data_IF_046117794971
#
_entry.id   IF_046117794971
#
_cell.length_a   1.000
_cell.length_b   1.000
_cell.length_c   1.000
_cell.angle_alpha   90.00
_cell.angle_beta   90.00
_cell.angle_gamma   90.00
#
_symmetry.space_group_name_H-M   'P 1'
#
loop_
_entity.id
_entity.type
_entity.pdbx_description
1 polymer ?
#
# COMPACT_ATOMS: atom_id res chain seq x y z
N UNK A 1 -27.86 61.35 -24.23
CA UNK A 1 -26.43 60.19 -23.77
C UNK A 1 -27.63 59.19 -22.85
N UNK A 2 -26.80 57.64 -24.06
CA UNK A 2 -28.25 56.49 -24.86
C UNK A 2 -28.49 55.75 -22.94
N UNK A 3 -29.36 55.31 -23.12
CA UNK A 3 -29.70 53.51 -22.30
C UNK A 3 -28.48 52.52 -22.77
N UNK A 4 -28.46 52.64 -23.86
CA UNK A 4 -26.95 51.66 -24.55
C UNK A 4 -26.15 51.05 -23.35
N UNK A 5 -24.92 52.90 -23.16
CA UNK A 5 -24.13 52.69 -22.25
C UNK A 5 -24.15 51.81 -21.31
N UNK A 6 -25.11 52.23 -20.39
CA UNK A 6 -25.63 51.40 -19.61
C UNK A 6 -26.13 49.44 -19.44
N UNK A 7 -26.17 49.52 -20.77
CA UNK A 7 -26.84 47.74 -20.73
C UNK A 7 -25.29 46.77 -20.92
N UNK A 8 -24.36 48.15 -21.79
CA UNK A 8 -23.11 47.35 -22.27
C UNK A 8 -22.46 47.42 -20.61
N UNK A 9 -22.78 48.14 -20.23
CA UNK A 9 -21.50 47.87 -18.78
C UNK A 9 -21.92 46.48 -18.05
N UNK A 10 -23.50 46.38 -18.02
CA UNK A 10 -23.95 45.41 -17.12
C UNK A 10 -23.53 43.71 -18.00
N UNK A 11 -23.67 43.87 -19.27
CA UNK A 11 -23.36 42.47 -19.76
C UNK A 11 -21.56 42.59 -19.76
N UNK A 12 -20.54 43.49 -19.75
CA UNK A 12 -18.92 42.95 -19.43
C UNK A 12 -19.04 42.49 -18.16
N UNK A 13 -19.83 43.52 -16.91
CA UNK A 13 -19.64 42.53 -15.43
C UNK A 13 -19.95 41.28 -15.72
N UNK A 14 -21.34 40.92 -15.91
CA UNK A 14 -21.63 39.65 -15.71
C UNK A 14 -20.66 38.73 -16.52
N UNK A 15 -19.96 39.37 -18.04
CA UNK A 15 -19.16 38.50 -18.64
C UNK A 15 -17.71 38.04 -17.69
N UNK A 16 -17.18 39.54 -17.18
CA UNK A 16 -15.93 38.89 -16.43
C UNK A 16 -16.57 38.32 -14.91
N UNK A 17 -17.88 38.09 -14.73
CA UNK A 17 -17.63 37.02 -13.17
C UNK A 17 -17.99 35.70 -13.86
N UNK A 18 -18.84 35.16 -14.62
CA UNK A 18 -19.05 34.47 -15.47
C UNK A 18 -17.17 33.35 -15.88
N UNK A 19 -16.32 34.56 -16.47
CA UNK A 19 -15.03 34.07 -16.33
C UNK A 19 -14.34 33.89 -15.66
N UNK A 20 -14.09 34.37 -14.71
CA UNK A 20 -14.00 34.48 -12.76
C UNK A 20 -14.45 33.04 -12.74
N UNK A 21 -15.52 32.85 -12.55
CA UNK A 21 -15.78 31.49 -12.02
C UNK A 21 -15.51 30.02 -12.80
N UNK A 22 -15.51 30.11 -14.19
CA UNK A 22 -14.67 29.16 -14.86
C UNK A 22 -13.68 29.48 -14.36
N UNK A 23 -12.73 30.60 -14.41
CA UNK A 23 -11.25 30.08 -14.17
C UNK A 23 -11.19 29.61 -12.76
N UNK A 24 -11.96 29.87 -11.76
CA UNK A 24 -11.98 29.16 -10.49
C UNK A 24 -12.00 27.64 -10.68
N UNK A 25 -13.47 27.29 -11.53
CA UNK A 25 -13.24 26.07 -11.61
C UNK A 25 -11.97 25.48 -12.05
N UNK A 26 -11.62 25.94 -12.98
CA UNK A 26 -10.32 25.12 -13.98
C UNK A 26 -9.14 25.18 -12.74
N UNK A 27 -8.52 26.09 -11.63
CA UNK A 27 -7.79 26.13 -10.61
C UNK A 27 -8.49 24.93 -10.21
N UNK A 28 -9.88 25.09 -9.43
CA UNK A 28 -10.10 23.98 -8.50
C UNK A 28 -9.71 22.43 -8.81
N UNK A 29 -10.25 22.16 -10.32
CA UNK A 29 -10.39 20.66 -10.96
C UNK A 29 -8.80 20.30 -10.97
N UNK A 30 -7.98 21.79 -11.22
CA UNK A 30 -6.52 20.83 -11.35
C UNK A 30 -5.79 20.69 -10.51
N UNK A 31 -6.46 21.87 -9.26
CA UNK A 31 -5.77 20.94 -8.13
C UNK A 31 -6.74 19.63 -7.37
N UNK A 32 -7.83 19.20 -7.54
CA UNK A 32 -7.60 17.96 -7.59
C UNK A 32 -7.37 16.91 -7.70
N UNK A 33 -7.07 17.07 -9.33
CA UNK A 33 -6.19 15.98 -9.95
C UNK A 33 -5.21 15.65 -9.29
N UNK A 34 -4.66 16.94 -9.32
CA UNK A 34 -2.89 16.52 -8.74
C UNK A 34 -3.11 16.18 -7.36
N UNK A 35 -4.09 16.46 -6.56
CA UNK A 35 -3.97 16.05 -5.32
C UNK A 35 -3.92 14.27 -4.96
N UNK A 36 -5.36 13.92 -6.15
CA UNK A 36 -5.29 12.76 -6.20
C UNK A 36 -4.38 11.30 -6.76
N UNK A 37 -3.31 12.29 -8.14
CA UNK A 37 -2.16 11.57 -8.62
C UNK A 37 -1.46 11.12 -7.52
N UNK A 38 -0.73 12.72 -6.64
CA UNK A 38 0.08 12.88 -5.49
C UNK A 38 -0.40 11.64 -4.40
N UNK A 39 -1.71 11.83 -4.36
CA UNK A 39 -2.10 10.61 -2.90
C UNK A 39 -1.53 9.33 -3.46
N UNK A 40 -2.19 8.95 -4.66
CA UNK A 40 -2.02 7.54 -4.96
C UNK A 40 -0.65 6.97 -5.36
N UNK A 41 0.68 8.14 -5.84
CA UNK A 41 1.99 7.79 -5.55
C UNK A 41 2.49 7.75 -4.36
N UNK A 42 2.23 8.30 -3.41
CA UNK A 42 2.67 8.33 -1.99
C UNK A 42 2.57 7.00 -1.61
N UNK A 43 1.31 6.58 -1.32
CA UNK A 43 0.62 5.61 -0.91
C UNK A 43 0.92 4.49 -1.35
N UNK A 44 1.59 4.24 -2.92
CA UNK A 44 2.19 3.44 -3.79
C UNK A 44 3.63 3.58 -3.08
N UNK A 45 4.12 3.77 -2.81
CA UNK A 45 5.90 4.56 -2.82
C UNK A 45 5.62 3.84 -0.91
N UNK A 46 5.31 4.17 -0.17
CA UNK A 46 4.86 3.96 1.34
C UNK A 46 4.46 2.50 0.93
N UNK A 47 3.45 1.55 0.36
CA UNK A 47 3.82 0.11 0.60
C UNK A 47 4.79 -0.70 -0.32
N UNK A 48 5.48 0.17 -1.42
CA UNK A 48 7.35 -0.39 -1.34
C UNK A 48 7.57 -0.41 -0.52
N UNK A 49 8.26 0.64 0.76
CA UNK A 49 9.03 0.71 1.15
C UNK A 49 8.87 0.05 2.91
N UNK A 50 7.33 -0.20 2.90
CA UNK A 50 6.74 -1.58 3.95
C UNK A 50 7.14 -2.64 3.80
N UNK A 51 7.04 -3.10 1.94
CA UNK A 51 7.46 -4.24 1.60
C UNK A 51 8.80 -4.57 1.48
N UNK A 52 9.62 -3.35 1.66
CA UNK A 52 11.12 -3.64 1.76
C UNK A 52 11.86 -3.69 3.10
N UNK A 53 10.87 -3.06 4.59
CA UNK A 53 11.10 -2.97 5.32
C UNK A 53 10.97 -4.66 6.04
N UNK A 54 9.96 -5.34 5.37
CA UNK A 54 9.08 -6.27 5.03
C UNK A 54 10.04 -7.78 5.18
N UNK A 55 11.04 -7.57 3.60
CA UNK A 55 11.58 -8.21 3.48
C UNK A 55 12.87 -8.57 4.27
N UNK A 56 13.58 -7.21 4.71
CA UNK A 56 14.76 -7.02 5.61
C UNK A 56 14.27 -8.24 7.22
N UNK A 57 13.33 -7.65 7.67
CA UNK A 57 12.31 -8.11 9.02
C UNK A 57 12.32 -10.32 9.05
N UNK A 58 11.97 -10.11 7.73
CA UNK A 58 12.17 -11.68 7.08
C UNK A 58 13.44 -11.89 7.19
N UNK A 59 14.15 -11.84 6.26
CA UNK A 59 16.24 -11.96 6.22
C UNK A 59 16.64 -11.94 7.57
N UNK A 60 16.09 -11.36 8.89
CA UNK A 60 17.09 -11.23 10.45
C UNK A 60 16.04 -12.31 10.57
N UNK A 61 14.86 -12.64 10.62
CA UNK A 61 14.56 -14.21 11.05
C UNK A 61 15.06 -15.00 11.03
N UNK A 62 15.28 -15.30 8.99
CA UNK A 62 16.11 -15.82 8.31
C UNK A 62 17.37 -16.32 9.06
N UNK A 63 18.30 -15.56 9.01
CA UNK A 63 19.05 -15.34 10.14
C UNK A 63 19.14 -16.07 11.40
N UNK A 64 17.98 -16.11 12.09
CA UNK A 64 18.00 -16.34 13.35
C UNK A 64 17.58 -17.77 13.34
N UNK A 65 17.16 -18.12 12.59
CA UNK A 65 16.31 -19.53 12.16
C UNK A 65 17.91 -20.63 11.79
N UNK A 66 18.82 -19.77 10.96
CA UNK A 66 20.11 -20.87 10.55
C UNK A 66 21.01 -20.96 12.25
N UNK A 67 20.73 -19.98 12.94
CA UNK A 67 21.92 -19.79 14.11
C UNK A 67 21.41 -20.50 15.56
N UNK A 68 20.19 -21.33 15.33
CA UNK A 68 19.05 -22.31 16.09
C UNK A 68 18.88 -23.50 15.31
N UNK A 69 19.92 -23.33 14.57
CA UNK A 69 20.09 -25.16 14.18
C UNK A 69 18.88 -25.28 13.09
N UNK A 70 18.08 -24.50 12.16
CA UNK A 70 17.06 -24.71 11.40
C UNK A 70 15.92 -25.16 12.48
N UNK A 71 15.34 -24.87 13.30
CA UNK A 71 14.33 -25.86 14.34
C UNK A 71 12.98 -25.91 13.07
N UNK A 72 11.99 -26.37 12.93
CA UNK A 72 10.72 -26.34 12.77
C UNK A 72 10.23 -25.10 12.89
N UNK A 73 9.96 -24.53 14.10
CA UNK A 73 9.33 -23.36 14.94
C UNK A 73 10.23 -22.37 15.39
N UNK A 74 10.24 -21.65 14.85
CA UNK A 74 11.04 -20.44 16.26
C UNK A 74 10.54 -19.69 16.91
N UNK A 75 10.84 -19.91 18.24
CA UNK A 75 10.37 -19.17 18.88
C UNK A 75 10.88 -17.56 19.17
N UNK A 76 10.06 -16.58 18.66
CA UNK A 76 10.57 -15.02 19.25
C UNK A 76 9.99 -13.86 19.64
N UNK A 77 10.39 -13.27 20.49
CA UNK A 77 9.42 -12.41 21.47
C UNK A 77 7.90 -13.21 21.77
N UNK A 78 8.34 -14.17 22.13
CA UNK A 78 6.49 -15.21 22.67
C UNK A 78 6.07 -15.65 21.43
N UNK A 79 6.14 -15.47 20.22
CA UNK A 79 5.49 -16.11 18.82
C UNK A 79 6.08 -17.03 18.94
N UNK A 80 5.75 -17.64 18.19
CA UNK A 80 5.74 -19.24 17.36
C UNK A 80 5.95 -18.97 16.15
N UNK A 81 7.05 -18.80 15.18
CA UNK A 81 7.32 -18.34 14.14
C UNK A 81 7.35 -20.03 12.99
N UNK A 82 6.15 -20.25 12.19
CA UNK A 82 6.82 -21.88 11.16
C UNK A 82 7.03 -21.35 10.08
N UNK A 83 8.35 -22.21 9.43
CA UNK A 83 8.87 -22.48 8.21
C UNK A 83 9.31 -23.00 7.47
N UNK A 84 9.17 -22.75 5.96
CA UNK A 84 9.63 -23.84 4.94
C UNK A 84 10.35 -24.42 5.33
N UNK A 85 11.35 -25.09 4.43
CA UNK A 85 12.21 -26.66 4.71
C UNK A 85 13.37 -25.02 3.99
N UNK A 86 13.43 -24.04 3.27
CA UNK A 86 14.43 -23.34 3.22
C UNK A 86 14.63 -22.11 4.05
N UNK A 87 13.47 -22.58 4.82
CA UNK A 87 14.09 -21.07 6.19
C UNK A 87 13.36 -20.29 5.95
N UNK A 88 12.49 -19.81 5.07
CA UNK A 88 11.33 -18.90 4.62
C UNK A 88 10.31 -18.79 5.90
N UNK A 89 9.89 -17.91 6.63
CA UNK A 89 8.19 -17.77 7.33
C UNK A 89 7.31 -17.91 6.78
N UNK A 90 6.46 -18.94 7.28
CA UNK A 90 5.49 -19.20 6.32
C UNK A 90 3.75 -18.79 7.32
N UNK A 91 4.33 -18.08 8.86
CA UNK A 91 3.35 -17.65 9.33
C UNK A 91 3.50 -17.56 10.85
N UNK A 92 2.38 -17.58 11.82
CA UNK A 92 2.73 -18.01 13.24
C UNK A 92 2.02 -19.26 13.72
N UNK A 93 2.55 -19.90 14.30
CA UNK A 93 1.72 -21.14 15.03
C UNK A 93 0.70 -20.79 16.57
N UNK A 94 -0.45 -21.17 16.16
CA UNK A 94 -1.25 -22.18 15.40
C UNK A 94 -1.63 -21.13 13.70
N UNK A 95 -1.07 -22.06 12.87
CA UNK A 95 -1.63 -21.74 11.75
C UNK A 95 -2.83 -22.13 11.25
N UNK A 96 -3.15 -20.81 10.44
CA UNK A 96 -4.54 -20.74 10.39
C UNK A 96 -5.04 -20.79 8.81
N UNK A 97 -5.83 -20.21 8.27
CA UNK A 97 -6.19 -20.31 6.70
C UNK A 97 -5.13 -19.32 6.10
N UNK A 98 -4.58 -19.59 4.99
CA UNK A 98 -3.64 -19.69 4.47
C UNK A 98 -3.24 -17.62 3.79
N UNK A 99 -4.62 -17.12 3.61
CA UNK A 99 -4.52 -16.29 3.50
C UNK A 99 -4.59 -14.83 5.03
N UNK A 100 -4.99 -15.61 5.99
CA UNK A 100 -4.64 -15.27 7.60
C UNK A 100 -3.38 -14.94 7.98
N UNK A 101 -2.51 -16.31 7.71
CA UNK A 101 -1.26 -16.40 8.00
C UNK A 101 -0.22 -15.22 7.45
N UNK A 102 -0.75 -15.23 5.83
CA UNK A 102 0.43 -13.92 5.32
C UNK A 102 -0.42 -12.80 6.07
N UNK A 103 -1.44 -12.56 6.26
CA UNK A 103 -2.27 -11.22 7.16
C UNK A 103 -1.54 -11.05 8.85
N UNK A 104 -1.11 -11.85 9.32
CA UNK A 104 -0.63 -11.93 10.65
C UNK A 104 0.84 -12.06 10.19
N UNK A 105 1.80 -12.37 9.45
CA UNK A 105 2.91 -12.53 8.90
C UNK A 105 3.46 -11.12 8.51
N UNK A 106 2.20 -10.31 8.02
CA UNK A 106 2.67 -8.95 7.44
C UNK A 106 2.72 -8.18 8.85
N UNK A 107 1.29 -8.24 9.71
CA UNK A 107 1.16 -8.00 11.21
C UNK A 107 2.46 -7.60 11.72
N UNK A 108 2.78 -9.27 12.01
CA UNK A 108 4.05 -9.73 12.79
C UNK A 108 5.60 -8.94 12.35
N UNK A 109 5.41 -9.03 11.07
CA UNK A 109 6.92 -8.11 10.84
C UNK A 109 6.87 -6.86 10.52
N UNK A 110 5.60 -6.05 10.52
CA UNK A 110 5.53 -4.71 10.01
C UNK A 110 4.71 -4.18 10.93
N UNK A 111 3.87 -4.77 10.93
CA UNK A 111 3.25 -3.82 12.54
C UNK A 111 1.42 -3.33 11.52
N UNK A 112 0.85 -2.69 11.89
CA UNK A 112 -0.51 -2.03 11.64
C UNK A 112 -0.26 -0.81 10.72
N UNK A 113 -0.49 -0.84 9.36
CA UNK A 113 -0.17 0.26 8.85
C UNK A 113 -1.47 1.63 8.64
N UNK A 114 -1.02 2.74 9.37
CA UNK A 114 -2.04 3.73 10.04
C UNK A 114 -1.82 5.36 8.88
N UNK A 115 -3.21 5.81 8.85
CA UNK A 115 -3.33 6.91 8.97
C UNK A 115 -3.71 7.38 7.59
N UNK A 116 -3.00 6.69 6.53
CA UNK A 116 -2.69 7.45 5.13
C UNK A 116 -2.95 6.19 3.99
N UNK A 117 -2.69 4.90 4.37
CA UNK A 117 -3.04 4.04 2.95
C UNK A 117 -4.39 3.37 3.15
N UNK A 118 -4.78 3.13 1.96
CA UNK A 118 -5.81 2.18 1.63
C UNK A 118 -5.98 0.88 2.39
N UNK A 119 -7.56 -0.01 2.53
CA UNK A 119 -7.12 -1.09 3.49
C UNK A 119 -6.45 -2.06 2.53
N UNK A 120 -5.49 -2.27 3.37
CA UNK A 120 -4.41 -3.45 2.65
C UNK A 120 -5.62 -5.05 2.77
N UNK A 121 -5.53 -5.32 1.58
CA UNK A 121 -6.01 -6.89 1.45
C UNK A 121 -4.88 -7.77 1.58
N UNK A 122 -4.59 -9.17 2.36
CA UNK A 122 -3.99 -10.12 2.59
C UNK A 122 -4.23 -11.72 1.82
N UNK A 123 -3.43 -11.75 0.70
CA UNK A 123 -3.85 -13.00 0.20
C UNK A 123 -2.65 -13.90 -0.17
N UNK A 124 -3.29 -15.61 0.06
CA UNK A 124 -2.68 -16.45 -0.33
C UNK A 124 -2.49 -16.59 -1.90
N UNK A 125 -1.73 -16.70 -2.20
CA UNK A 125 -1.33 -16.97 -3.88
C UNK A 125 -1.73 -18.28 -4.24
N UNK A 126 -2.17 -18.75 -4.93
CA UNK A 126 -3.30 -19.53 -5.85
C UNK A 126 -2.45 -20.58 -5.49
N UNK A 127 -1.47 -20.65 -6.13
CA UNK A 127 -0.11 -21.76 -6.16
C UNK A 127 0.32 -22.73 -4.72
N UNK A 128 0.08 -21.20 -3.70
CA UNK A 128 0.69 -21.83 -2.47
C UNK A 128 2.53 -21.52 -2.34
N UNK A 129 2.55 -20.62 -3.58
CA UNK A 129 4.13 -20.55 -3.27
C UNK A 129 4.37 -18.80 -2.49
N UNK A 130 3.35 -18.07 -2.01
CA UNK A 130 3.58 -17.09 -1.20
C UNK A 130 2.50 -16.23 -1.05
N UNK A 131 2.55 -15.07 -0.34
CA UNK A 131 1.79 -13.99 0.01
C UNK A 131 1.28 -12.82 -0.87
N UNK A 132 0.79 -12.21 -0.98
CA UNK A 132 0.01 -11.50 -1.79
C UNK A 132 -0.56 -10.16 -1.39
N UNK A 133 0.00 -9.12 -0.83
CA UNK A 133 -0.60 -8.00 0.07
C UNK A 133 -0.54 -6.89 -0.69
N UNK A 134 -1.78 -6.11 -0.88
CA UNK A 134 -2.14 -4.55 -1.57
C UNK A 134 -3.32 -4.32 -1.66
N UNK A 135 -3.62 -3.41 -2.49
CA UNK A 135 -4.87 -2.79 -2.71
C UNK A 135 -5.15 -2.31 -4.24
N UNK A 136 -6.58 -2.84 -4.66
CA UNK A 136 -6.97 -2.79 -6.00
C UNK A 136 -5.95 -2.87 -7.08
N UNK A 137 -5.12 -2.09 -8.18
CA UNK A 137 -4.32 -2.34 -8.79
C UNK A 137 -2.43 -2.97 -8.20
N UNK A 138 -2.25 -2.52 -7.27
CA UNK A 138 -0.83 -2.16 -6.68
C UNK A 138 -0.78 -3.20 -5.61
N UNK A 139 -0.08 -4.03 -5.83
CA UNK A 139 0.23 -5.45 -5.16
C UNK A 139 1.75 -5.88 -4.82
N UNK A 140 1.92 -6.55 -3.95
CA UNK A 140 3.62 -6.86 -3.75
C UNK A 140 3.26 -8.13 -3.43
N UNK A 141 4.22 -9.00 -3.87
CA UNK A 141 4.33 -10.57 -3.85
C UNK A 141 5.72 -11.40 -3.13
N UNK A 142 4.82 -11.37 -1.64
CA UNK A 142 5.93 -12.21 -0.68
C UNK A 142 6.44 -13.80 -1.35
N UNK A 143 7.87 -13.81 -1.58
CA UNK A 143 7.83 -15.31 -2.20
C UNK A 143 8.59 -16.13 -1.03
N UNK A 144 7.82 -17.76 -0.76
CA UNK A 144 8.72 -18.55 0.32
C UNK A 144 9.32 -19.06 -0.43
N UNK A 145 9.78 -18.93 -1.61
CA UNK A 145 11.39 -19.59 -2.56
C UNK A 145 12.71 -18.97 -2.04
N UNK A 146 12.60 -17.65 -2.12
CA UNK A 146 13.85 -16.94 -1.68
C UNK A 146 13.92 -15.62 -0.84
N UNK A 147 12.37 -15.68 0.01
CA UNK A 147 12.02 -14.43 0.52
C UNK A 147 12.29 -13.05 0.19
N UNK A 148 12.12 -13.17 -1.15
CA UNK A 148 12.04 -11.79 -1.80
C UNK A 148 10.35 -10.93 -1.90
N UNK A 149 10.29 -10.20 -1.86
CA UNK A 149 9.12 -8.77 -1.89
C UNK A 149 9.39 -8.42 -3.09
N UNK A 150 8.56 -8.46 -4.53
CA UNK A 150 8.35 -8.15 -6.04
C UNK A 150 6.91 -7.55 -5.63
N UNK A 151 7.06 -6.35 -6.08
CA UNK A 151 5.81 -5.69 -7.02
C UNK A 151 5.18 -6.83 -8.04
N UNK A 152 3.89 -6.91 -8.03
CA UNK A 152 3.15 -7.88 -9.28
C UNK A 152 2.85 -7.00 -10.11
N UNK A 153 2.78 -7.80 -11.35
CA UNK A 153 3.02 -6.44 -12.63
C UNK A 153 1.54 -6.71 -12.63
#
# INVERSE_FOLDING_TARGET
>A
MSRQTQQDDRWLAGYRQVAAVILLLVIVATLVRSYQSNREEAQQLTLTLLGEQFAERAQRLHGRWLDERRPPVLHVVGKGWQFDARGWPLGLVPLQSPSENCRQLWLALVGETDGGMPPLQFLASSDGSGCEIGWDSYWLFYQFADGRVIKKP
#
